data_IF_535708037423
#
_entry.id   IF_535708037423
#
_cell.length_a   1.000
_cell.length_b   1.000
_cell.length_c   1.000
_cell.angle_alpha   90.00
_cell.angle_beta   90.00
_cell.angle_gamma   90.00
#
_symmetry.space_group_name_H-M   'P 1'
#
loop_
_entity.id
_entity.type
_entity.pdbx_description
1 polymer ?
#
# COMPACT_ATOMS: atom_id res chain seq x y z
N UNK A 1 15.45 24.95 -4.55
CA UNK A 1 16.93 23.56 -4.53
C UNK A 1 17.02 23.01 -3.08
N UNK A 2 15.83 22.76 -2.21
CA UNK A 2 15.94 21.84 -1.23
C UNK A 2 14.62 21.37 -1.15
N UNK A 3 14.68 19.90 -1.01
CA UNK A 3 13.23 19.34 -0.24
C UNK A 3 12.86 17.47 -0.92
N UNK A 4 13.53 17.21 -2.17
CA UNK A 4 13.02 16.46 -2.43
C UNK A 4 13.82 15.31 -2.12
N UNK A 5 15.35 15.27 -1.83
CA UNK A 5 16.23 14.61 -1.37
C UNK A 5 15.98 13.76 -0.17
N UNK A 6 15.38 14.29 0.51
CA UNK A 6 15.04 13.85 2.42
C UNK A 6 13.85 12.96 2.76
N UNK A 7 12.85 12.96 1.80
CA UNK A 7 12.07 11.86 2.09
C UNK A 7 12.52 10.84 1.62
N UNK A 8 13.40 10.63 0.72
CA UNK A 8 13.38 9.19 0.09
C UNK A 8 14.70 8.25 0.94
N UNK A 9 15.58 9.17 2.19
CA UNK A 9 15.95 8.61 3.21
C UNK A 9 15.78 7.43 3.99
N UNK A 10 13.96 7.99 4.53
CA UNK A 10 13.14 7.59 5.57
C UNK A 10 12.47 6.53 5.29
N UNK A 11 12.62 6.21 4.12
CA UNK A 11 11.83 4.52 3.49
C UNK A 11 12.88 3.43 3.29
N UNK A 12 13.78 2.98 4.45
CA UNK A 12 14.51 2.05 4.40
C UNK A 12 13.33 0.94 4.49
N UNK A 13 13.65 -0.48 3.63
CA UNK A 13 12.54 -1.46 4.01
C UNK A 13 12.34 -1.76 5.17
N UNK A 14 11.48 -1.79 5.50
CA UNK A 14 11.26 -2.80 7.11
C UNK A 14 10.18 -3.29 7.02
N UNK A 15 10.27 -4.36 8.00
CA UNK A 15 9.15 -5.20 7.67
C UNK A 15 8.21 -5.46 8.85
N UNK A 16 8.51 -4.32 9.65
CA UNK A 16 7.11 -3.60 10.12
C UNK A 16 5.93 -3.44 9.59
N UNK A 17 4.56 -3.99 10.07
CA UNK A 17 3.43 -3.70 9.31
C UNK A 17 3.38 -2.66 9.28
N UNK A 18 2.31 -2.21 7.65
CA UNK A 18 1.92 -1.13 7.21
C UNK A 18 0.56 -1.10 7.43
N UNK A 19 -0.22 0.32 7.03
CA UNK A 19 -1.13 0.24 6.98
C UNK A 19 -2.12 -0.54 6.14
N UNK A 20 -1.51 -1.27 4.91
CA UNK A 20 -2.31 -2.23 3.81
C UNK A 20 -2.10 -3.54 4.98
N UNK A 21 -1.04 -4.19 5.70
CA UNK A 21 -1.40 -5.42 6.16
C UNK A 21 -2.20 -5.35 7.17
N UNK A 22 -3.10 -3.86 8.12
CA UNK A 22 -4.04 -3.80 8.61
C UNK A 22 -5.17 -4.20 8.47
N UNK A 23 -5.31 -3.46 6.85
CA UNK A 23 -6.46 -3.48 5.91
C UNK A 23 -6.42 -5.13 5.26
N UNK A 24 -5.24 -5.70 4.95
CA UNK A 24 -5.42 -7.25 4.68
C UNK A 24 -5.97 -7.97 5.80
N UNK A 25 -5.87 -7.38 7.16
CA UNK A 25 -6.38 -8.36 7.90
C UNK A 25 -7.68 -8.06 8.83
N UNK A 26 -8.15 -7.04 8.42
CA UNK A 26 -9.43 -6.31 8.59
C UNK A 26 -9.62 -5.83 9.95
N UNK A 27 -7.98 -5.38 10.54
CA UNK A 27 -8.12 -4.06 11.75
C UNK A 27 -8.82 -2.92 11.63
N UNK A 28 -8.16 -2.61 10.02
CA UNK A 28 -9.08 -1.40 10.02
C UNK A 28 -9.89 -1.69 8.34
N UNK A 29 -11.16 -0.91 8.94
CA UNK A 29 -12.23 -1.15 8.21
C UNK A 29 -11.68 -0.55 6.16
N UNK A 30 -12.29 -1.00 5.49
CA UNK A 30 -11.90 -0.48 3.72
C UNK A 30 -13.20 -0.99 2.82
N UNK A 31 -13.58 -0.18 1.92
CA UNK A 31 -14.98 -0.57 0.79
C UNK A 31 -14.25 -1.03 0.46
N UNK A 32 -14.37 -2.74 0.01
CA UNK A 32 -13.77 -4.01 -0.56
C UNK A 32 -14.39 -3.97 -1.74
N UNK A 33 -13.91 -4.28 -3.40
CA UNK A 33 -14.39 -4.38 -4.20
C UNK A 33 -14.22 -6.18 -4.37
N UNK A 34 -12.92 -6.64 -4.63
CA UNK A 34 -12.80 -8.01 -4.92
C UNK A 34 -11.58 -8.34 -3.98
N UNK A 35 -11.61 -9.60 -3.11
CA UNK A 35 -10.99 -10.37 -2.29
C UNK A 35 -10.93 -12.32 -3.50
N UNK A 36 -9.68 -12.06 -3.18
CA UNK A 36 -8.87 -13.64 -3.59
C UNK A 36 -7.74 -13.94 -2.56
N UNK A 37 -7.59 -15.26 -2.37
CA UNK A 37 -6.22 -15.91 -2.19
C UNK A 37 -4.72 -14.97 -2.59
N UNK A 38 -4.79 -14.67 -3.59
CA UNK A 38 -3.77 -13.37 -4.04
C UNK A 38 -3.84 -12.23 -3.22
N UNK A 39 -5.06 -11.57 -3.57
CA UNK A 39 -5.18 -10.29 -4.00
C UNK A 39 -6.42 -9.71 -2.85
N UNK A 40 -6.02 -7.99 -2.79
CA UNK A 40 -7.43 -7.34 -2.16
C UNK A 40 -7.64 -6.11 -3.20
N UNK A 41 -8.29 -5.98 -3.53
CA UNK A 41 -9.43 -4.27 -3.96
C UNK A 41 -9.57 -3.69 -2.94
N UNK A 42 -9.88 -2.69 -3.09
CA UNK A 42 -10.74 -2.04 -2.19
C UNK A 42 -10.50 -0.57 -2.98
N UNK A 43 -11.74 0.48 -2.43
CA UNK A 43 -11.70 2.26 -2.78
C UNK A 43 -10.62 3.08 -2.00
N UNK A 44 -9.87 3.61 -2.50
CA UNK A 44 -8.98 5.18 -1.85
C UNK A 44 -10.13 5.61 -1.15
N UNK A 45 -9.94 5.87 0.22
CA UNK A 45 -10.55 7.07 1.29
C UNK A 45 -10.10 8.17 0.43
N UNK A 46 -8.73 8.77 -0.54
CA UNK A 46 -8.88 10.00 -0.98
C UNK A 46 -8.87 10.08 -2.61
N UNK A 47 -9.67 9.41 -3.22
CA UNK A 47 -9.58 8.97 -4.99
C UNK A 47 -9.62 10.57 -5.49
N UNK A 48 -8.55 10.02 -6.30
CA UNK A 48 -8.22 11.37 -7.29
C UNK A 48 -9.17 11.58 -8.71
N UNK A 49 -10.11 10.06 -8.73
CA UNK A 49 -10.64 10.38 -9.92
C UNK A 49 -12.44 9.93 -9.49
N UNK A 50 -13.37 9.77 -10.15
CA UNK A 50 -14.81 9.12 -9.64
C UNK A 50 -14.45 7.71 -9.50
N UNK A 51 -13.80 7.18 -10.03
CA UNK A 51 -13.49 5.94 -9.67
C UNK A 51 -12.10 5.29 -9.04
N UNK A 52 -11.82 4.83 -8.27
CA UNK A 52 -10.45 4.82 -7.50
C UNK A 52 -9.83 3.66 -6.61
N UNK A 53 -9.31 2.42 -6.82
CA UNK A 53 -9.73 1.17 -6.04
C UNK A 53 -7.81 1.11 -6.22
N UNK A 54 -7.64 0.58 -5.52
CA UNK A 54 -6.16 0.19 -4.83
C UNK A 54 -6.23 -1.20 -5.04
N UNK A 55 -5.79 -1.86 -5.70
CA UNK A 55 -5.37 -3.45 -5.85
C UNK A 55 -3.64 -3.66 -5.38
N UNK A 56 -4.18 -4.36 -4.02
CA UNK A 56 -2.53 -4.60 -3.16
C UNK A 56 -2.46 -6.58 -3.34
N UNK A 57 -1.26 -6.66 -3.04
CA UNK A 57 -0.81 -8.26 -2.99
C UNK A 57 -1.03 -8.44 -2.08
N UNK A 58 -1.33 -9.89 -0.94
CA UNK A 58 -1.82 -10.21 0.17
C UNK A 58 -0.14 -11.19 1.10
N UNK A 59 0.57 -11.55 -0.48
CA UNK A 59 1.80 -11.52 -0.12
C UNK A 59 2.57 -10.00 -0.45
N UNK A 60 3.83 -9.60 0.60
CA UNK A 60 4.67 -8.51 -0.03
C UNK A 60 5.76 -9.09 -0.66
N UNK A 61 6.06 -10.10 -0.51
CA UNK A 61 7.18 -10.61 -1.26
C UNK A 61 8.03 -9.29 -1.68
N UNK A 62 8.59 -8.56 -0.83
CA UNK A 62 9.92 -7.66 -1.20
C UNK A 62 9.67 -6.30 -1.41
N UNK A 63 8.11 -6.23 -1.97
CA UNK A 63 7.83 -4.84 -2.65
C UNK A 63 8.14 -3.62 -1.89
N UNK A 64 8.54 -3.85 -0.44
CA UNK A 64 8.55 -2.87 0.21
C UNK A 64 9.93 -1.83 0.14
N UNK A 65 10.91 -2.99 -0.63
CA UNK A 65 12.50 -2.13 -0.95
C UNK A 65 12.74 -2.14 -2.69
N UNK A 66 11.40 -1.73 -3.45
CA UNK A 66 11.90 -1.54 -4.92
C UNK A 66 11.77 -0.02 -5.05
N UNK A 67 13.46 0.46 -4.28
CA UNK A 67 13.49 1.68 -4.65
C UNK A 67 14.86 2.05 -5.84
N UNK A 68 14.21 1.80 -7.15
CA UNK A 68 15.19 1.85 -8.11
C UNK A 68 16.15 0.82 -8.24
N UNK A 69 15.94 0.18 -9.71
CA UNK A 69 17.00 -0.41 -10.31
C UNK A 69 17.66 0.90 -11.09
#
# INVERSE_FOLDING_TARGET
>A
MASEKEAVLAAAPSDSPTIFDRIINKEIPATMVYEDDKVLAFRDIAPQAPTHILIIPKSKDGLTGLSKL
#
